data_IF_503836265932
#
_entry.id   IF_503836265932
#
_cell.length_a   1.000
_cell.length_b   1.000
_cell.length_c   1.000
_cell.angle_alpha   90.00
_cell.angle_beta   90.00
_cell.angle_gamma   90.00
#
_symmetry.space_group_name_H-M   'P 1'
#
loop_
_entity.id
_entity.type
_entity.pdbx_description
1 polymer ?
#
# COMPACT_ATOMS: atom_id res chain seq x y z
N UNK A 1 13.92 -8.77 7.83
CA UNK A 1 13.17 -8.97 6.62
C UNK A 1 13.31 -9.29 5.31
N UNK A 2 12.89 -10.52 4.65
CA UNK A 2 12.47 -10.52 3.42
C UNK A 2 11.88 -8.81 2.60
N UNK A 3 12.55 -8.39 1.42
CA UNK A 3 11.38 -7.63 1.00
C UNK A 3 10.30 -8.30 0.26
N UNK A 4 9.10 -7.68 0.83
CA UNK A 4 7.67 -8.26 0.13
C UNK A 4 7.20 -7.20 -0.81
N UNK A 5 7.27 -7.45 -1.89
CA UNK A 5 5.79 -6.58 -2.91
C UNK A 5 4.59 -7.14 -3.25
N UNK A 6 4.00 -5.63 -3.82
CA UNK A 6 2.57 -6.22 -4.58
C UNK A 6 2.54 -4.94 -5.60
N UNK A 7 2.04 -5.29 -6.93
CA UNK A 7 1.98 -4.79 -7.88
C UNK A 7 0.76 -4.11 -8.19
N UNK A 8 0.25 -2.37 -8.05
CA UNK A 8 -0.77 -2.18 -9.29
C UNK A 8 -0.02 -2.43 -10.76
N UNK A 9 -0.86 -2.86 -11.66
CA UNK A 9 -0.94 -2.97 -13.27
C UNK A 9 -1.41 -1.55 -14.06
N UNK A 10 -0.87 -1.06 -14.27
CA UNK A 10 -1.83 -0.32 -14.77
C UNK A 10 -2.90 -0.21 -16.00
N UNK A 11 -2.33 -1.08 -16.76
CA UNK A 11 -3.45 -1.07 -18.09
C UNK A 11 -4.60 -2.07 -17.82
N UNK A 12 -4.36 -2.85 -16.34
CA UNK A 12 -5.40 -3.81 -16.00
C UNK A 12 -6.52 -3.34 -14.75
N UNK A 13 -5.50 -1.97 -14.25
CA UNK A 13 -5.89 -1.70 -12.90
C UNK A 13 -6.46 -2.32 -11.88
N UNK A 14 -5.14 -3.81 -11.82
CA UNK A 14 -5.60 -4.35 -10.61
C UNK A 14 -4.49 -4.30 -9.25
N UNK A 15 -4.62 -4.92 -8.31
CA UNK A 15 -3.61 -5.06 -7.09
C UNK A 15 -3.34 -6.49 -7.77
N UNK A 16 -1.93 -7.65 -8.12
CA UNK A 16 -1.07 -8.58 -7.92
C UNK A 16 -0.17 -8.82 -6.79
N UNK A 17 0.03 -9.38 -6.52
CA UNK A 17 0.92 -10.31 -5.69
C UNK A 17 2.88 -10.04 -7.00
N UNK A 18 3.84 -10.11 -6.30
CA UNK A 18 5.20 -9.66 -7.24
C UNK A 18 5.54 -11.45 -6.70
N UNK A 19 6.07 -11.90 -7.81
CA UNK A 19 6.33 -13.32 -7.45
C UNK A 19 7.91 -13.21 -7.38
N UNK A 20 8.86 -12.34 -8.67
CA UNK A 20 9.67 -11.74 -8.67
C UNK A 20 10.39 -10.50 -9.78
N UNK A 21 11.10 -9.90 -9.30
CA UNK A 21 11.73 -9.04 -10.30
C UNK A 21 12.81 -8.96 -11.02
N UNK A 22 13.15 -8.72 -11.99
CA UNK A 22 14.52 -8.57 -13.05
C UNK A 22 14.05 -7.30 -13.70
N UNK A 23 15.69 -6.23 -12.68
CA UNK A 23 16.37 -5.32 -13.49
C UNK A 23 17.12 -5.24 -14.26
N UNK A 24 17.40 -6.23 -14.40
CA UNK A 24 18.37 -6.48 -15.71
C UNK A 24 17.51 -6.55 -17.29
N UNK A 25 16.38 -7.17 -16.52
CA UNK A 25 15.35 -7.63 -17.91
C UNK A 25 14.24 -6.60 -18.09
N UNK A 26 14.05 -5.75 -17.00
CA UNK A 26 12.95 -4.74 -17.41
C UNK A 26 11.57 -5.22 -16.99
N UNK A 27 11.63 -6.77 -16.03
CA UNK A 27 10.39 -7.19 -15.83
C UNK A 27 10.29 -7.56 -14.64
N UNK A 28 8.26 -7.15 -14.13
CA UNK A 28 8.31 -8.26 -13.38
C UNK A 28 7.63 -9.33 -13.50
N UNK A 29 7.47 -10.28 -12.58
CA UNK A 29 6.51 -11.61 -12.57
C UNK A 29 5.57 -11.52 -11.32
N UNK A 30 4.21 -11.49 -11.78
CA UNK A 30 3.36 -10.97 -10.97
C UNK A 30 1.87 -12.25 -11.01
N UNK A 31 1.45 -12.66 -10.06
CA UNK A 31 0.32 -13.86 -9.48
C UNK A 31 -0.52 -13.50 -10.91
N UNK A 32 -1.38 -14.07 -11.22
CA UNK A 32 -2.62 -14.44 -11.95
C UNK A 32 -3.66 -14.41 -11.23
N UNK A 33 -4.46 -13.84 -11.38
CA UNK A 33 -5.96 -13.54 -10.61
C UNK A 33 -6.94 -14.65 -10.70
N UNK A 34 -6.65 -15.59 -12.03
CA UNK A 34 -7.56 -16.92 -11.96
C UNK A 34 -6.10 -17.38 -12.24
N UNK A 35 -6.01 -18.47 -11.07
CA UNK A 35 -5.63 -20.00 -10.77
C UNK A 35 -4.71 -19.74 -10.07
N UNK A 36 -3.70 -20.77 -10.53
CA UNK A 36 -1.75 -20.67 -10.10
C UNK A 36 -0.26 -20.28 -11.14
N UNK A 37 -1.26 -19.48 -12.10
CA UNK A 37 -0.45 -19.41 -13.32
C UNK A 37 -0.30 -17.73 -13.12
N UNK A 38 1.23 -17.51 -13.74
CA UNK A 38 1.66 -15.73 -13.42
C UNK A 38 1.48 -15.16 -14.94
N UNK A 39 1.81 -13.35 -14.68
CA UNK A 39 2.02 -13.09 -16.33
C UNK A 39 3.61 -12.50 -15.57
N UNK A 40 4.54 -12.33 -17.18
CA UNK A 40 5.23 -11.65 -16.75
C UNK A 40 5.11 -10.29 -17.85
N UNK A 41 5.15 -8.85 -17.51
CA UNK A 41 5.11 -7.76 -17.68
C UNK A 41 6.25 -7.10 -17.56
N UNK A 42 6.18 -5.84 -18.35
CA UNK A 42 7.53 -4.57 -18.33
C UNK A 42 7.41 -4.52 -16.97
N UNK A 43 8.23 -3.70 -16.36
CA UNK A 43 8.94 -3.11 -15.44
C UNK A 43 7.96 -1.70 -15.27
N UNK A 44 8.01 -1.35 -15.90
CA UNK A 44 7.28 0.60 -16.46
C UNK A 44 5.70 0.28 -16.39
N UNK A 45 5.08 -1.09 -16.30
CA UNK A 45 3.49 -1.03 -16.68
C UNK A 45 2.94 -1.17 -15.64
N UNK A 46 4.03 -1.35 -14.69
CA UNK A 46 3.22 -1.72 -12.95
C UNK A 46 3.89 -0.54 -12.24
N UNK A 47 3.22 -0.03 -10.81
CA UNK A 47 4.29 0.48 -9.76
C UNK A 47 3.84 -0.73 -8.56
N UNK A 48 5.05 -0.43 -8.22
CA UNK A 48 5.50 -1.47 -6.61
C UNK A 48 5.16 -1.02 -5.27
N UNK A 49 4.18 -1.82 -4.57
CA UNK A 49 4.51 -0.78 -3.41
C UNK A 49 4.90 -1.74 -2.11
N UNK A 50 5.97 -1.47 -1.67
CA UNK A 50 6.78 -2.29 -0.41
C UNK A 50 5.75 -2.33 0.34
N UNK A 51 6.11 -3.65 1.28
CA UNK A 51 5.09 -4.43 2.60
C UNK A 51 6.21 -3.45 3.51
N UNK A 52 5.00 -3.20 4.57
CA UNK A 52 5.59 -2.47 6.00
C UNK A 52 6.17 -4.11 6.91
N UNK A 53 6.09 -5.13 6.43
CA UNK A 53 6.15 -6.19 7.33
C UNK A 53 5.60 -6.59 9.00
N UNK A 54 4.40 -5.76 8.72
CA UNK A 54 3.46 -5.69 9.92
C UNK A 54 2.22 -5.80 8.89
N UNK A 55 1.41 -6.53 9.94
CA UNK A 55 -0.43 -6.73 10.10
C UNK A 55 -1.35 -6.10 10.45
N UNK A 56 -2.37 -5.43 9.50
CA UNK A 56 -3.45 -4.50 10.44
C UNK A 56 -3.85 -4.91 10.94
N UNK A 57 -5.12 -4.30 11.92
CA UNK A 57 -5.25 -4.54 13.32
C UNK A 57 -6.14 -6.22 12.97
N UNK A 58 -6.69 -6.56 12.06
CA UNK A 58 -7.53 -8.01 12.31
C UNK A 58 -6.44 -9.01 12.17
N UNK A 59 -5.27 -8.65 11.92
CA UNK A 59 -3.81 -9.74 11.37
C UNK A 59 -4.44 -10.58 10.60
N UNK A 60 -5.12 -10.49 9.58
CA UNK A 60 -5.20 -10.86 8.23
C UNK A 60 -4.81 -10.28 6.87
N UNK A 61 -4.26 -9.02 6.86
CA UNK A 61 -4.03 -8.55 6.01
C UNK A 61 -2.81 -7.69 6.30
N UNK A 62 -1.67 -8.17 5.38
CA UNK A 62 -0.66 -7.63 5.71
C UNK A 62 -0.98 -5.77 4.78
N UNK A 63 -0.02 -5.12 5.55
CA UNK A 63 0.23 -3.51 5.35
C UNK A 63 0.94 -2.93 4.35
N UNK A 64 1.02 -2.62 3.34
CA UNK A 64 2.30 -2.26 2.36
C UNK A 64 1.85 -0.39 2.16
N UNK A 65 3.08 -0.02 1.65
CA UNK A 65 3.01 1.35 1.23
C UNK A 65 1.92 1.71 0.71
N UNK A 66 1.21 2.88 0.40
CA UNK A 66 0.07 2.81 -0.08
C UNK A 66 -1.10 2.71 0.63
N UNK A 67 -0.86 2.05 1.11
CA UNK A 67 -2.48 1.23 2.11
C UNK A 67 -3.76 2.44 2.68
N UNK A 68 -4.28 2.75 3.03
CA UNK A 68 -5.20 3.36 3.62
C UNK A 68 -5.94 2.43 4.52
N UNK A 69 -5.78 2.70 5.68
CA UNK A 69 -5.77 2.18 7.27
C UNK A 69 -7.25 2.88 7.83
N UNK A 70 -7.96 2.62 8.58
CA UNK A 70 -8.90 2.72 9.33
C UNK A 70 -9.01 2.52 10.73
N UNK A 71 -9.52 3.55 11.48
CA UNK A 71 -9.06 3.58 13.11
C UNK A 71 -10.27 3.59 13.33
N UNK A 72 -11.19 2.57 14.35
CA UNK A 72 -12.63 2.52 14.43
C UNK A 72 -12.93 3.28 16.04
N UNK A 73 -11.62 3.67 16.61
CA UNK A 73 -11.52 3.84 17.63
C UNK A 73 -11.04 5.28 18.60
N UNK A 74 -11.00 6.12 17.12
CA UNK A 74 -10.32 7.23 17.09
C UNK A 74 -11.29 8.41 17.07
N UNK A 75 -11.10 9.21 17.50
CA UNK A 75 -11.47 10.55 17.24
C UNK A 75 -11.68 11.68 15.92
N UNK A 76 -12.02 12.21 15.31
CA UNK A 76 -12.31 12.51 14.03
C UNK A 76 -10.50 12.79 13.29
N UNK A 77 -11.08 12.01 12.05
CA UNK A 77 -9.51 11.81 11.00
C UNK A 77 -9.61 9.92 11.43
N UNK A 78 -10.35 9.28 11.43
CA UNK A 78 -10.02 7.62 11.36
C UNK A 78 -9.19 7.10 10.06
N UNK A 79 -9.04 7.87 9.19
CA UNK A 79 -8.42 7.32 8.33
C UNK A 79 -6.40 7.79 7.95
N UNK A 80 -5.89 7.10 7.61
CA UNK A 80 -4.64 7.59 7.17
C UNK A 80 -4.13 7.02 5.70
N UNK A 81 -2.71 7.28 5.37
CA UNK A 81 -2.16 6.28 4.10
C UNK A 81 -0.93 5.85 4.53
N UNK A 82 -0.54 4.74 4.15
CA UNK A 82 1.23 4.54 4.76
C UNK A 82 2.12 5.05 3.70
N UNK A 83 2.84 5.56 3.98
CA UNK A 83 3.66 6.18 3.24
C UNK A 83 5.62 5.94 3.73
N UNK A 84 6.37 5.69 3.17
CA UNK A 84 7.40 5.93 3.89
C UNK A 84 8.32 6.94 3.95
N UNK A 85 8.80 7.77 4.33
CA UNK A 85 8.57 9.11 4.98
C UNK A 85 10.55 9.17 5.08
N UNK A 86 11.20 9.92 4.43
CA UNK A 86 12.69 9.97 3.96
C UNK A 86 13.09 10.81 5.52
N UNK A 87 12.46 11.84 6.04
CA UNK A 87 13.43 11.97 7.12
C UNK A 87 13.09 11.56 8.36
N UNK A 88 12.35 10.58 8.40
CA UNK A 88 11.63 9.48 9.75
C UNK A 88 12.76 8.42 9.65
N UNK A 89 12.67 7.74 8.43
CA UNK A 89 13.35 6.58 7.42
C UNK A 89 12.57 5.65 8.18
N UNK A 90 10.87 6.04 8.13
CA UNK A 90 9.89 5.00 8.48
C UNK A 90 8.83 4.86 8.12
N UNK A 91 8.18 3.58 7.73
CA UNK A 91 6.60 4.09 7.60
C UNK A 91 5.95 4.54 8.70
N UNK A 92 5.13 5.96 8.00
CA UNK A 92 4.44 6.80 8.79
C UNK A 92 3.05 6.29 7.99
N UNK A 93 1.91 6.89 8.77
CA UNK A 93 0.55 6.94 8.43
C UNK A 93 0.15 8.42 8.25
N UNK A 94 -0.04 8.61 6.89
CA UNK A 94 -0.06 9.97 6.81
C UNK A 94 -2.18 10.40 6.51
N UNK A 95 -2.55 11.46 7.41
CA UNK A 95 -3.78 11.75 7.88
C UNK A 95 -4.08 12.78 7.08
N UNK A 96 -2.95 13.55 6.49
CA UNK A 96 -3.32 14.53 5.81
C UNK A 96 -2.88 16.18 6.48
N UNK A 97 -2.87 15.90 8.06
CA UNK A 97 -2.49 17.31 9.46
C UNK A 97 -0.91 16.43 9.73
N UNK A 98 -0.95 15.14 10.25
CA UNK A 98 -0.17 14.94 10.96
C UNK A 98 0.54 13.66 10.42
N UNK A 99 1.71 13.29 10.24
CA UNK A 99 2.52 12.02 10.41
C UNK A 99 3.09 11.41 11.49
N UNK A 100 2.32 10.18 11.61
CA UNK A 100 2.80 9.33 12.96
C UNK A 100 3.43 8.10 12.35
N UNK A 101 4.71 7.65 13.00
CA UNK A 101 5.26 6.27 12.84
C UNK A 101 4.31 4.96 13.01
N UNK A 102 4.49 4.26 11.70
CA UNK A 102 3.23 3.48 11.51
C UNK A 102 3.73 2.18 12.47
N UNK A 103 2.48 2.00 13.82
CA UNK A 103 3.18 1.03 14.88
C UNK A 103 2.93 1.52 16.08
N UNK A 104 3.26 3.53 15.84
CA UNK A 104 2.97 4.05 17.59
C UNK A 104 2.32 4.76 17.80
N UNK A 105 1.04 4.98 16.43
CA UNK A 105 -0.41 5.18 16.68
C UNK A 105 -1.14 3.99 16.50
N UNK A 106 -0.85 2.92 17.19
CA UNK A 106 -1.39 1.70 16.93
C UNK A 106 -1.75 0.87 15.30
N UNK A 107 -2.33 0.29 15.37
CA UNK A 107 -2.84 -0.93 13.68
C UNK A 107 -4.01 -0.65 13.67
N UNK A 108 -4.23 0.18 12.89
CA UNK A 108 -5.60 0.39 12.21
C UNK A 108 -6.01 -0.84 10.64
N UNK A 109 -7.38 -1.05 10.47
CA UNK A 109 -7.44 -2.19 9.77
C UNK A 109 -7.53 -1.57 8.06
N UNK A 110 -6.64 -2.24 7.13
CA UNK A 110 -6.88 -1.81 5.73
C UNK A 110 -8.18 -2.02 5.09
N UNK A 111 -8.62 -0.72 4.40
CA UNK A 111 -9.60 -0.74 4.00
C UNK A 111 -9.56 -0.24 2.26
N UNK A 112 -8.36 0.00 1.68
CA UNK A 112 -8.16 -0.08 0.53
C UNK A 112 -7.15 0.49 0.32
N UNK A 113 -6.42 0.94 -0.93
CA UNK A 113 -5.04 1.18 -1.46
C UNK A 113 -5.35 2.78 -2.56
N UNK A 114 -4.24 3.84 -2.51
CA UNK A 114 -4.61 4.85 -3.27
C UNK A 114 -4.66 4.38 -4.57
N UNK A 115 -4.54 3.38 -5.40
CA UNK A 115 -4.91 3.06 -7.15
C UNK A 115 -6.15 2.51 -6.85
N UNK A 116 -6.62 2.00 -5.93
CA UNK A 116 -8.25 1.44 -6.32
C UNK A 116 -8.63 2.13 -5.29
N UNK A 117 -8.80 3.69 -4.81
CA UNK A 117 -9.66 4.22 -3.67
C UNK A 117 -9.74 5.84 -3.88
N UNK A 118 -9.04 6.59 -5.18
CA UNK A 118 -8.77 7.99 -5.15
C UNK A 118 -9.48 8.82 -4.55
N UNK A 119 -11.26 7.77 -4.79
CA UNK A 119 -11.79 9.28 -4.05
C UNK A 119 -12.00 9.28 -2.56
N UNK A 120 -11.48 8.14 -2.24
CA UNK A 120 -10.91 8.07 -0.33
C UNK A 120 -9.49 9.11 -0.46
N UNK A 121 -8.81 8.82 -1.21
CA UNK A 121 -7.56 9.62 -0.84
C UNK A 121 -7.43 11.24 -1.55
N UNK A 122 -8.57 11.31 -2.27
CA UNK A 122 -9.18 13.21 -2.53
C UNK A 122 -9.83 13.67 -1.11
N UNK A 123 -10.46 12.76 -0.34
CA UNK A 123 -10.93 13.14 0.96
C UNK A 123 -10.03 13.00 1.93
N UNK A 124 -8.97 12.02 2.44
CA UNK A 124 -8.40 12.47 3.49
C UNK A 124 -7.22 13.74 3.05
N UNK A 125 -6.81 13.71 1.44
CA UNK A 125 -6.08 15.26 1.26
C UNK A 125 -6.59 15.97 0.85
N UNK A 126 -7.72 16.17 0.36
CA UNK A 126 -8.09 17.17 -0.61
C UNK A 126 -9.29 17.92 0.37
N UNK A 127 -9.67 17.23 1.20
CA UNK A 127 -10.90 17.99 2.05
C UNK A 127 -10.29 19.36 2.92
N UNK A 128 -9.49 19.88 3.01
CA UNK A 128 -8.64 20.89 3.99
C UNK A 128 -7.80 21.94 3.85
N UNK A 129 -8.53 22.68 2.83
CA UNK A 129 -7.81 24.01 3.00
C UNK A 129 -8.09 24.62 4.23
#
# INVERSE_FOLDING_TARGET
MIPRCRAWHKAMQRMSEVLAISYERQKVKIKHQRGTTHMTVPLDDVILMQSTGKMDSTGQVEVYAGDILYYPDQDEDNFGIIKFDEDTLAFVLDNGYERFVYGDYGMGKVIGNIYQNKDLVDYILGGKN
#
